data_IF_634161831610
#
_entry.id   IF_634161831610
#
_cell.length_a   1.000
_cell.length_b   1.000
_cell.length_c   1.000
_cell.angle_alpha   90.00
_cell.angle_beta   90.00
_cell.angle_gamma   90.00
#
_symmetry.space_group_name_H-M   'P 1'
#
loop_
_entity.id
_entity.type
_entity.pdbx_description
1 polymer ?
#
# COMPACT_ATOMS: atom_id res chain seq x y z
N UNK A 1 -19.02 -20.85 26.93
CA UNK A 1 -18.92 -19.92 26.04
C UNK A 1 -18.50 -18.96 26.63
N UNK A 2 -17.22 -18.28 26.95
CA UNK A 2 -17.41 -17.11 27.17
C UNK A 2 -16.18 -16.49 25.94
N UNK A 3 -16.68 -15.45 24.91
CA UNK A 3 -16.05 -14.70 24.30
C UNK A 3 -14.53 -13.60 25.59
N UNK A 4 -13.66 -13.72 24.85
CA UNK A 4 -12.42 -13.25 25.57
C UNK A 4 -12.54 -11.76 24.69
N UNK A 5 -12.13 -11.10 25.23
CA UNK A 5 -12.16 -9.97 23.93
C UNK A 5 -10.99 -9.18 23.66
N UNK A 6 -10.99 -9.54 22.58
CA UNK A 6 -9.88 -9.09 21.81
C UNK A 6 -8.94 -7.63 22.32
N UNK A 7 -7.68 -7.82 23.05
CA UNK A 7 -7.47 -6.75 23.49
C UNK A 7 -6.24 -5.59 22.36
N UNK A 8 -7.38 -6.09 21.27
CA UNK A 8 -6.93 -4.83 19.79
C UNK A 8 -7.60 -3.56 20.09
N UNK A 9 -8.47 -3.14 20.73
CA UNK A 9 -9.80 -2.31 20.42
C UNK A 9 -9.55 -0.84 20.91
N UNK A 10 -7.83 -0.84 21.35
CA UNK A 10 -7.59 0.82 22.03
C UNK A 10 -6.29 1.39 21.24
N UNK A 11 -6.37 1.27 19.74
CA UNK A 11 -5.55 2.01 19.26
C UNK A 11 -6.32 3.28 18.32
N UNK A 12 -6.56 4.26 18.80
CA UNK A 12 -7.39 5.27 18.36
C UNK A 12 -8.55 5.45 17.18
N UNK A 13 -10.08 5.19 17.53
CA UNK A 13 -10.94 5.95 16.58
C UNK A 13 -10.77 7.04 16.43
N UNK A 14 -9.67 7.29 15.14
CA UNK A 14 -9.49 9.21 15.35
C UNK A 14 -11.05 9.07 14.09
N UNK A 15 -12.08 9.56 14.94
CA UNK A 15 -13.26 10.87 14.31
C UNK A 15 -13.36 10.40 12.94
N UNK A 16 -14.39 9.79 12.59
CA UNK A 16 -15.07 9.58 11.20
C UNK A 16 -15.24 11.03 11.04
N UNK A 17 -14.60 12.22 10.59
CA UNK A 17 -14.88 13.09 9.89
C UNK A 17 -13.89 13.84 9.00
N UNK A 18 -12.90 13.21 8.76
CA UNK A 18 -12.59 13.75 7.46
C UNK A 18 -13.18 12.92 6.42
N UNK A 19 -14.12 13.21 5.82
CA UNK A 19 -14.21 13.53 4.26
C UNK A 19 -13.23 12.90 3.38
N UNK A 20 -12.89 11.39 3.38
CA UNK A 20 -11.87 10.91 2.75
C UNK A 20 -11.52 11.81 1.21
N UNK A 21 -11.08 12.55 1.39
CA UNK A 21 -10.29 12.89 0.16
C UNK A 21 -9.58 12.09 -0.80
N UNK A 22 -10.07 12.27 -1.96
CA UNK A 22 -10.48 11.25 -2.77
C UNK A 22 -9.01 10.83 -3.33
N UNK A 23 -8.87 9.89 -4.15
CA UNK A 23 -7.56 9.32 -4.39
C UNK A 23 -6.46 10.05 -5.42
N UNK A 24 -7.53 11.06 -6.36
CA UNK A 24 -7.35 12.01 -6.90
C UNK A 24 -6.59 13.44 -6.55
N UNK A 25 -7.34 13.37 -5.40
CA UNK A 25 -6.74 15.17 -4.93
C UNK A 25 -5.64 14.65 -3.48
N UNK A 26 -4.90 13.75 -3.59
CA UNK A 26 -4.41 13.71 -2.48
C UNK A 26 -3.07 13.97 -2.72
N UNK A 27 -2.13 14.41 -1.94
CA UNK A 27 -0.86 15.68 -2.07
C UNK A 27 0.51 15.00 -2.38
N UNK A 28 0.26 13.69 -1.79
CA UNK A 28 1.42 12.68 -2.89
C UNK A 28 0.73 11.51 -3.22
N UNK A 29 1.75 11.09 -4.61
CA UNK A 29 1.54 10.33 -5.62
C UNK A 29 2.05 9.25 -5.17
N UNK A 30 3.26 8.90 -4.65
CA UNK A 30 3.57 7.65 -4.56
C UNK A 30 4.17 8.17 -3.12
N UNK A 31 3.93 7.12 -2.32
CA UNK A 31 4.79 6.43 -0.89
C UNK A 31 5.58 5.30 -0.60
N UNK A 32 6.72 5.20 -0.03
CA UNK A 32 7.38 4.11 0.14
C UNK A 32 8.00 4.01 1.31
N UNK A 33 7.37 3.66 2.53
CA UNK A 33 8.44 3.75 3.47
C UNK A 33 8.99 2.53 4.04
N UNK A 34 10.58 1.98 4.36
CA UNK A 34 11.08 1.01 4.09
C UNK A 34 12.64 1.49 4.69
N UNK A 35 13.67 0.58 4.95
CA UNK A 35 14.78 0.75 5.02
C UNK A 35 15.46 0.20 3.20
N UNK A 36 16.13 1.16 2.66
CA UNK A 36 16.65 1.77 1.58
C UNK A 36 17.83 0.60 1.57
N UNK A 37 17.95 -0.21 1.06
CA UNK A 37 18.99 -1.81 0.92
C UNK A 37 19.52 -1.00 -0.42
N UNK A 38 20.50 -1.37 -1.04
CA UNK A 38 21.15 -1.21 -2.29
C UNK A 38 19.99 -2.03 -3.73
N UNK A 39 19.04 -3.24 -3.34
CA UNK A 39 18.14 -3.80 -3.51
C UNK A 39 17.24 -2.29 -4.14
N UNK A 40 16.54 -1.59 -3.07
CA UNK A 40 15.40 -0.53 -3.51
C UNK A 40 15.80 0.79 -3.68
N UNK A 41 17.52 0.92 -4.06
CA UNK A 41 17.48 2.52 -4.28
C UNK A 41 17.11 2.63 -5.80
N UNK A 42 16.46 1.93 -6.77
CA UNK A 42 15.62 2.47 -7.82
C UNK A 42 14.68 2.92 -7.38
N UNK A 43 13.78 2.55 -6.00
CA UNK A 43 13.01 3.38 -5.82
C UNK A 43 13.67 4.98 -6.12
N UNK A 44 14.98 5.51 -5.53
CA UNK A 44 15.02 6.82 -5.36
C UNK A 44 15.23 7.57 -6.44
N UNK A 45 16.03 6.71 -7.23
CA UNK A 45 16.26 6.86 -9.05
C UNK A 45 14.97 7.14 -10.02
N UNK A 46 14.05 6.34 -9.43
CA UNK A 46 12.51 6.34 -10.42
C UNK A 46 11.71 7.09 -9.97
N UNK A 47 12.16 7.64 -8.27
CA UNK A 47 11.01 8.88 -8.05
C UNK A 47 11.41 10.31 -8.79
N UNK A 48 12.94 10.40 -8.40
CA UNK A 48 13.68 11.15 -9.28
C UNK A 48 12.98 11.50 -10.37
N UNK A 49 13.36 10.64 -11.66
CA UNK A 49 12.51 10.99 -12.45
C UNK A 49 11.28 11.43 -12.81
N UNK A 50 10.56 10.29 -11.90
CA UNK A 50 8.87 10.69 -11.82
C UNK A 50 8.47 11.98 -11.88
N UNK A 51 9.68 12.54 -10.67
CA UNK A 51 9.44 14.23 -9.90
C UNK A 51 9.85 15.19 -11.40
N UNK A 52 10.59 14.81 -12.16
CA UNK A 52 11.64 15.35 -13.21
C UNK A 52 10.06 15.98 -14.46
N UNK A 53 9.80 14.69 -14.85
CA UNK A 53 8.81 14.71 -15.49
C UNK A 53 7.13 14.92 -15.29
N UNK A 54 7.27 15.00 -14.20
CA UNK A 54 6.09 15.49 -13.59
C UNK A 54 6.21 16.69 -12.69
N UNK A 55 6.75 18.11 -12.61
CA UNK A 55 6.53 18.73 -11.59
C UNK A 55 5.81 19.44 -10.04
N UNK A 56 4.71 19.60 -10.51
CA UNK A 56 3.76 19.32 -9.63
C UNK A 56 3.51 18.08 -8.39
N UNK A 57 4.00 17.08 -9.17
CA UNK A 57 3.88 15.69 -7.98
C UNK A 57 4.87 15.50 -6.87
N UNK A 58 4.38 14.84 -6.29
CA UNK A 58 5.18 14.54 -4.79
C UNK A 58 5.20 13.03 -4.82
N UNK A 59 6.34 12.35 -4.15
CA UNK A 59 6.97 10.96 -4.10
C UNK A 59 7.81 11.34 -2.66
N UNK A 60 7.12 10.15 -1.53
CA UNK A 60 8.19 9.91 -0.80
C UNK A 60 8.79 9.03 -1.18
N UNK A 61 9.90 8.74 -0.77
CA UNK A 61 10.77 7.37 -0.52
C UNK A 61 11.44 7.57 0.44
N UNK A 62 11.50 6.94 1.77
CA UNK A 62 11.93 7.42 2.81
C UNK A 62 12.19 5.52 3.89
N UNK A 63 13.35 6.20 4.58
CA UNK A 63 13.67 5.11 5.79
C UNK A 63 13.09 5.25 6.67
N UNK A 64 11.99 4.02 6.95
CA UNK A 64 10.74 4.66 8.71
C UNK A 64 12.09 4.47 9.53
N UNK A 65 11.95 5.47 10.49
CA UNK A 65 12.31 5.68 11.87
C UNK A 65 11.24 5.74 12.97
N UNK A 66 11.68 5.06 14.22
CA UNK A 66 11.28 4.73 15.28
C UNK A 66 9.75 6.17 16.01
N UNK A 67 10.67 7.72 15.69
CA UNK A 67 10.43 8.79 15.54
C UNK A 67 9.22 8.93 15.10
N UNK A 68 9.22 8.88 13.30
CA UNK A 68 8.91 9.80 12.58
C UNK A 68 7.45 8.73 11.67
N UNK A 69 6.49 7.63 13.05
CA UNK A 69 5.31 6.52 12.78
C UNK A 69 4.28 7.52 12.54
N UNK A 70 4.13 8.66 13.08
CA UNK A 70 3.22 9.78 13.08
C UNK A 70 3.09 10.11 11.52
N UNK A 71 4.37 10.41 11.42
CA UNK A 71 4.68 11.45 9.48
C UNK A 71 4.22 10.07 8.71
N UNK A 72 4.54 9.04 8.89
CA UNK A 72 4.41 7.81 8.03
C UNK A 72 2.79 7.58 7.75
N UNK A 73 2.34 7.68 8.73
CA UNK A 73 0.67 7.39 9.16
C UNK A 73 -0.10 8.33 8.34
N UNK A 74 0.45 9.75 8.31
CA UNK A 74 -0.20 10.91 7.87
C UNK A 74 -0.12 10.90 6.37
N UNK A 75 1.04 10.33 5.81
CA UNK A 75 1.74 10.47 4.92
C UNK A 75 0.77 9.13 3.94
N UNK A 76 0.61 8.25 4.22
CA UNK A 76 -0.24 6.77 3.46
C UNK A 76 -1.72 7.59 3.49
N UNK A 77 -2.13 8.34 4.76
CA UNK A 77 -3.21 9.12 4.76
C UNK A 77 -3.69 9.90 3.32
N UNK A 78 -2.51 10.28 2.93
CA UNK A 78 -2.05 11.38 2.25
C UNK A 78 -2.43 10.82 0.74
N UNK A 79 -1.07 9.70 0.64
CA UNK A 79 -0.91 9.51 -0.73
C UNK A 79 -2.41 7.98 -1.39
N UNK A 80 -1.84 8.69 -3.06
CA UNK A 80 -2.64 8.18 -3.78
C UNK A 80 -2.23 6.23 -3.98
N UNK A 81 -1.19 6.41 -3.92
CA UNK A 81 -0.13 5.22 -4.06
C UNK A 81 0.83 4.86 -3.02
N UNK A 82 1.28 3.24 -2.90
CA UNK A 82 1.71 2.79 -1.42
C UNK A 82 2.59 1.80 -2.11
N UNK A 83 3.89 1.78 -2.42
CA UNK A 83 4.41 1.01 -2.89
C UNK A 83 5.12 -0.13 -1.79
N UNK A 84 5.51 -1.62 -2.27
CA UNK A 84 5.88 -2.47 -1.44
C UNK A 84 7.03 -3.18 -2.27
N UNK A 85 8.03 -3.09 -1.91
CA UNK A 85 9.40 -3.57 -2.49
C UNK A 85 10.21 -4.53 -1.97
N UNK A 86 10.32 -5.18 -1.87
CA UNK A 86 11.26 -6.44 -1.13
C UNK A 86 12.40 -5.96 -0.68
N UNK A 87 12.71 -5.98 0.92
CA UNK A 87 14.03 -6.07 1.28
C UNK A 87 15.08 -6.80 1.15
N UNK A 88 15.13 -8.35 0.79
CA UNK A 88 16.21 -9.12 0.63
C UNK A 88 16.19 -8.69 -1.28
N UNK A 89 17.80 -9.26 -1.34
CA UNK A 89 18.24 -9.26 -3.00
C UNK A 89 17.52 -10.18 -3.73
N UNK A 90 16.83 -11.49 -3.28
CA UNK A 90 15.65 -12.30 -3.71
C UNK A 90 14.19 -11.97 -3.98
N UNK A 91 13.44 -12.76 -4.80
CA UNK A 91 12.16 -12.96 -4.68
C UNK A 91 12.00 -13.84 -3.65
N UNK A 92 10.99 -13.20 -2.40
CA UNK A 92 10.93 -14.55 -1.35
C UNK A 92 9.37 -14.12 -0.95
N UNK A 93 9.25 -14.82 0.08
CA UNK A 93 7.67 -14.82 0.81
C UNK A 93 7.06 -13.77 0.44
N UNK A 94 5.71 -13.79 0.50
CA UNK A 94 5.09 -12.58 1.07
C UNK A 94 5.16 -11.93 1.71
N UNK A 95 5.50 -10.42 2.15
CA UNK A 95 5.54 -9.11 2.85
C UNK A 95 4.50 -8.68 3.19
N UNK A 96 2.77 -9.49 3.58
CA UNK A 96 1.89 -9.54 3.56
C UNK A 96 1.69 -8.65 4.79
N UNK A 97 2.19 -8.66 5.93
CA UNK A 97 2.20 -7.95 7.37
C UNK A 97 2.32 -6.48 6.76
N UNK A 98 3.00 -6.13 5.70
CA UNK A 98 3.31 -4.96 4.83
C UNK A 98 2.02 -4.00 4.16
N UNK A 99 1.15 -5.14 3.89
CA UNK A 99 0.03 -4.41 3.24
C UNK A 99 -0.92 -4.16 4.83
N UNK A 100 -0.97 -4.74 5.65
CA UNK A 100 -1.96 -4.71 6.71
C UNK A 100 -1.06 -3.35 7.33
N UNK A 101 0.18 -2.58 6.89
CA UNK A 101 0.44 -1.17 7.70
C UNK A 101 0.00 -0.26 7.31
N UNK A 102 -0.73 -0.19 5.82
CA UNK A 102 -1.08 1.08 5.54
C UNK A 102 -2.65 0.72 4.89
N UNK A 103 -2.95 -0.55 4.59
CA UNK A 103 -4.57 -0.55 4.45
C UNK A 103 -5.28 -0.18 4.23
N UNK A 104 -5.79 0.57 5.57
CA UNK A 104 -6.70 1.32 6.78
C UNK A 104 -6.66 2.56 6.03
N UNK A 105 -5.43 2.94 5.55
CA UNK A 105 -5.71 4.36 5.11
C UNK A 105 -5.99 4.87 3.42
N UNK A 106 -6.10 3.43 2.85
CA UNK A 106 -6.57 3.51 1.68
C UNK A 106 -6.23 3.78 0.60
N UNK A 107 -4.63 4.36 0.28
CA UNK A 107 -3.72 4.20 -0.49
C UNK A 107 -3.89 3.54 -1.14
N UNK A 108 -3.29 3.17 -2.60
CA UNK A 108 -3.42 1.68 -3.73
C UNK A 108 -2.40 0.69 -3.22
N UNK A 109 -2.18 0.13 -2.99
CA UNK A 109 -0.90 -0.81 -2.73
C UNK A 109 -0.69 -1.09 -4.03
N UNK A 110 0.47 -1.30 -4.32
CA UNK A 110 1.51 -1.66 -5.41
C UNK A 110 2.90 -2.15 -5.24
N UNK A 111 2.73 -3.81 -5.31
CA UNK A 111 3.57 -4.68 -4.51
C UNK A 111 4.68 -5.18 -5.39
N UNK A 112 5.72 -5.56 -5.31
CA UNK A 112 7.00 -6.36 -5.86
C UNK A 112 6.24 -8.02 -5.93
N UNK A 113 6.22 -8.93 -6.59
CA UNK A 113 5.88 -10.05 -6.96
C UNK A 113 6.43 -11.11 -6.08
N UNK A 114 6.01 -12.07 -5.18
CA UNK A 114 6.36 -12.76 -4.24
C UNK A 114 6.54 -13.97 -4.73
N UNK A 115 7.06 -14.79 -4.12
CA UNK A 115 7.77 -16.45 -4.52
C UNK A 115 6.02 -17.16 -4.09
N UNK A 116 6.03 -16.73 -2.94
CA UNK A 116 4.46 -17.53 -2.94
C UNK A 116 3.31 -16.31 -3.48
N UNK A 117 2.16 -17.11 -3.82
CA UNK A 117 0.87 -16.29 -4.16
C UNK A 117 -0.28 -16.98 -3.67
N UNK A 118 0.18 -17.12 -2.42
CA UNK A 118 -1.27 -17.14 -1.79
C UNK A 118 -2.25 -15.82 -1.40
N UNK A 119 -2.95 -15.95 -1.91
CA UNK A 119 -4.17 -14.56 -1.59
C UNK A 119 -4.25 -13.87 -2.53
N UNK A 120 -3.40 -13.95 -3.34
CA UNK A 120 -2.38 -12.82 -4.86
C UNK A 120 -4.06 -12.38 -5.29
N UNK A 121 -5.21 -12.97 -5.88
CA UNK A 121 -6.44 -12.52 -6.39
C UNK A 121 -6.81 -11.81 -5.60
N UNK A 122 -7.14 -12.71 -4.72
CA UNK A 122 -8.24 -11.68 -3.50
C UNK A 122 -7.76 -10.51 -3.18
N UNK A 123 -6.51 -10.60 -3.07
CA UNK A 123 -5.91 -8.90 -2.85
C UNK A 123 -6.20 -8.18 -3.94
N UNK A 124 -5.59 -9.11 -5.18
CA UNK A 124 -5.73 -7.61 -6.42
C UNK A 124 -7.49 -7.47 -7.06
N UNK A 125 -8.54 -8.52 -6.27
CA UNK A 125 -10.14 -8.13 -6.81
C UNK A 125 -10.32 -7.46 -5.50
N UNK A 126 -10.15 -7.41 -4.18
CA UNK A 126 -10.64 -7.08 -2.96
C UNK A 126 -10.05 -5.59 -2.57
N UNK A 127 -8.57 -5.91 -2.08
CA UNK A 127 -7.70 -4.71 -1.96
C UNK A 127 -7.24 -3.72 -2.83
N UNK A 128 -7.57 -4.18 -4.08
CA UNK A 128 -7.14 -3.21 -5.16
C UNK A 128 -5.74 -3.21 -5.46
N UNK A 129 -5.25 -4.45 -4.59
CA UNK A 129 -3.46 -4.38 -4.87
C UNK A 129 -2.95 -4.44 -6.22
N UNK A 130 -1.86 -4.32 -6.92
CA UNK A 130 -1.07 -4.29 -8.10
C UNK A 130 -0.11 -4.86 -7.89
N UNK A 131 0.53 -6.26 -8.71
CA UNK A 131 1.92 -6.59 -8.46
C UNK A 131 2.50 -6.75 -9.19
N UNK A 132 3.73 -6.36 -9.52
CA UNK A 132 4.66 -6.33 -10.43
C UNK A 132 6.07 -6.84 -10.11
N UNK A 133 7.15 -7.12 -11.25
CA UNK A 133 8.46 -7.34 -11.06
C UNK A 133 9.31 -6.00 -10.72
N UNK A 134 10.02 -6.13 -9.78
CA UNK A 134 11.02 -5.18 -9.37
C UNK A 134 10.91 -3.82 -10.09
N UNK A 135 11.55 -4.35 -11.44
CA UNK A 135 11.92 -3.39 -12.64
C UNK A 135 10.90 -2.81 -13.23
N UNK A 136 9.75 -2.99 -12.82
CA UNK A 136 8.04 -3.05 -13.64
C UNK A 136 7.58 -2.45 -12.49
N UNK A 137 8.21 -2.28 -11.07
CA UNK A 137 7.22 -1.41 -9.85
C UNK A 137 7.03 -0.06 -9.81
N UNK A 138 7.69 0.12 -9.99
CA UNK A 138 7.54 1.91 -10.15
C UNK A 138 6.68 2.44 -11.58
N UNK A 139 7.16 1.82 -12.21
CA UNK A 139 6.38 2.23 -13.58
C UNK A 139 4.45 1.39 -13.16
N UNK A 140 4.39 0.39 -12.69
CA UNK A 140 3.17 0.19 -12.53
C UNK A 140 2.47 1.14 -11.28
N UNK A 141 3.05 1.70 -10.42
CA UNK A 141 2.81 2.80 -9.66
C UNK A 141 2.31 3.84 -10.53
N UNK A 142 3.11 4.51 -11.23
CA UNK A 142 2.62 5.35 -12.23
C UNK A 142 0.94 5.13 -13.36
N UNK A 143 1.24 3.71 -13.95
CA UNK A 143 -0.14 3.68 -14.38
C UNK A 143 -1.27 3.61 -13.80
N UNK A 144 -0.99 2.88 -12.03
CA UNK A 144 -1.85 3.37 -11.12
C UNK A 144 -2.82 4.65 -11.01
N UNK A 145 -1.55 5.57 -11.00
CA UNK A 145 -1.77 6.74 -10.81
C UNK A 145 -2.87 7.34 -11.61
N UNK A 146 -2.02 6.79 -13.07
CA UNK A 146 -3.42 7.32 -14.50
C UNK A 146 -4.75 6.70 -14.28
N UNK A 147 -4.87 5.86 -13.63
CA UNK A 147 -6.31 5.37 -13.23
C UNK A 147 -7.18 6.13 -12.32
N UNK A 148 -6.31 6.12 -11.08
CA UNK A 148 -6.91 7.15 -10.09
C UNK A 148 -7.32 8.50 -10.88
N UNK A 149 -6.33 9.04 -11.70
CA UNK A 149 -6.93 10.26 -11.71
C UNK A 149 -7.58 10.16 -13.40
N UNK A 150 -7.85 9.15 -13.99
CA UNK A 150 -9.12 8.92 -14.63
C UNK A 150 -10.44 8.57 -14.07
N UNK A 151 -10.89 8.65 -12.45
CA UNK A 151 -11.91 8.22 -11.70
C UNK A 151 -12.01 6.59 -12.05
N UNK A 152 -11.31 5.77 -12.48
CA UNK A 152 -10.87 4.07 -12.81
C UNK A 152 -11.25 3.45 -11.83
N UNK A 153 -10.24 3.69 -10.32
CA UNK A 153 -10.10 3.07 -9.32
C UNK A 153 -10.50 3.64 -8.50
N UNK A 154 -10.59 3.40 -6.99
CA UNK A 154 -10.59 4.37 -5.84
C UNK A 154 -11.50 5.31 -5.22
N UNK A 155 -12.67 5.43 -6.17
CA UNK A 155 -13.92 6.02 -5.85
C UNK A 155 -14.61 5.85 -4.64
N UNK A 156 -14.96 4.42 -4.43
CA UNK A 156 -15.61 4.09 -3.85
C UNK A 156 -15.35 3.51 -2.13
N UNK A 157 -14.44 3.60 -2.35
CA UNK A 157 -13.23 2.83 -0.82
C UNK A 157 -13.62 2.11 -0.28
N UNK A 158 -14.18 0.85 -1.40
CA UNK A 158 -14.39 -0.60 -1.06
C UNK A 158 -13.45 -1.34 -0.41
N UNK A 159 -12.37 -0.76 -1.37
CA UNK A 159 -11.13 -1.62 -0.63
C UNK A 159 -10.57 -1.68 0.55
N UNK A 160 -10.77 0.08 1.18
CA UNK A 160 -10.57 0.05 2.70
C UNK A 160 -11.12 -0.30 3.64
N UNK A 161 -12.86 -0.93 2.70
CA UNK A 161 -13.71 -1.63 3.69
C UNK A 161 -13.53 -2.80 3.81
N UNK A 162 -12.85 -3.59 3.19
CA UNK A 162 -12.56 -5.30 2.61
C UNK A 162 -11.54 -5.61 3.75
N UNK A 163 -11.04 -4.63 4.02
CA UNK A 163 -9.39 -4.31 5.04
C UNK A 163 -9.99 -4.53 6.36
N UNK A 164 -10.99 -3.15 6.46
CA UNK A 164 -11.34 -3.22 7.69
C UNK A 164 -12.26 -4.49 8.76
N UNK A 165 -13.04 -5.38 7.93
CA UNK A 165 -14.05 -6.10 7.90
C UNK A 165 -12.57 -7.55 8.16
N UNK A 166 -11.42 -7.24 7.77
CA UNK A 166 -10.58 -8.21 8.16
C UNK A 166 -10.36 -9.35 7.47
N UNK A 167 -9.50 -10.04 6.60
CA UNK A 167 -9.07 -10.86 6.25
C UNK A 167 -9.76 -12.37 6.78
N UNK A 168 -10.51 -12.81 5.66
CA UNK A 168 -11.06 -14.27 6.20
C UNK A 168 -10.04 -15.54 5.96
N UNK A 169 -8.41 -15.64 6.80
CA UNK A 169 -7.09 -16.43 6.16
C UNK A 169 -7.68 -17.97 5.69
N UNK A 170 -8.83 -18.23 6.64
CA UNK A 170 -9.46 -19.64 6.80
C UNK A 170 -9.73 -19.98 5.25
N UNK A 171 -10.66 -19.03 4.70
CA UNK A 171 -11.05 -19.47 3.16
C UNK A 171 -10.29 -19.31 2.29
N UNK A 172 -9.08 -18.36 2.51
CA UNK A 172 -7.57 -18.12 1.55
C UNK A 172 -6.76 -19.06 1.11
N UNK A 173 -6.70 -19.89 2.23
CA UNK A 173 -5.67 -20.87 2.96
C UNK A 173 -6.45 -22.51 2.47
N UNK A 174 -8.16 -22.52 2.82
CA UNK A 174 -8.39 -23.89 2.14
C UNK A 174 -8.38 -23.91 0.48
N UNK A 175 -8.22 -22.75 -0.24
CA UNK A 175 -8.38 -22.88 -1.88
C UNK A 175 -7.32 -22.50 -2.06
N UNK A 176 -6.20 -23.33 -1.56
CA UNK A 176 -4.69 -23.26 -2.05
C UNK A 176 -4.72 -24.64 -3.07
N UNK A 177 -5.00 -24.26 -4.45
CA UNK A 177 -4.74 -25.08 -5.50
C UNK A 177 -3.67 -24.60 -6.17
#
# INVERSE_FOLDING_TARGET
>A
MHQSPSRLTSIVAASDNESQVSLADRPFDIVFFGLITKRRRFLLAESEKYMAAHPNSSVLVMKTRPREISYMINAYKKAKVCIIAHSYSNVSGGEYHRLTEFAEFGCIPVMEDFSDKIGINQYRQCAHSFFAKQDNLFKTAEDVITLINAGKIGSDFSHVQWWKEGIAWEKILSNLD
#
